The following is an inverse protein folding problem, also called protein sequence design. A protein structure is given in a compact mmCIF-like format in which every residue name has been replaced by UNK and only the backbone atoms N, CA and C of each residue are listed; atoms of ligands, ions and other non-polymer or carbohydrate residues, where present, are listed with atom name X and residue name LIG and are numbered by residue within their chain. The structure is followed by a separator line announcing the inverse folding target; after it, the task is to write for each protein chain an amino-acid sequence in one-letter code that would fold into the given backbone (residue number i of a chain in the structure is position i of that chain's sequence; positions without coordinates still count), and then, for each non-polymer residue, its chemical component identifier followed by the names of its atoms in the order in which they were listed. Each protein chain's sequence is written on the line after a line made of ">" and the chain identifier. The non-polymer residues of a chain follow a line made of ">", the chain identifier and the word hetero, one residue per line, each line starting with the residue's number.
data_IF_504459940506
#
_entry.id   IF_504459940506
#
_cell.length_a   1.000
_cell.length_b   1.000
_cell.length_c   1.000
_cell.angle_alpha   90.00
_cell.angle_beta   90.00
_cell.angle_gamma   90.00
#
_symmetry.space_group_name_H-M   'P 1'
#
loop_
_entity.id
_entity.type
_entity.pdbx_description
1 polymer ?
#
# COMPACT_ATOMS: atom_id res chain seq x y z
N UNK A 1 -9.19 -37.21 -10.29
CA UNK A 1 -9.46 -38.49 -9.18
C UNK A 1 -8.43 -37.97 -8.00
N UNK A 2 -8.34 -38.47 -6.77
CA UNK A 2 -8.15 -38.39 -5.78
C UNK A 2 -6.39 -37.96 -5.50
N UNK A 3 -5.75 -38.58 -6.02
CA UNK A 3 -4.01 -38.58 -6.77
C UNK A 3 -3.79 -37.24 -6.94
N UNK A 4 -4.69 -36.74 -8.32
CA UNK A 4 -4.89 -35.30 -8.99
C UNK A 4 -4.98 -34.09 -8.22
N UNK A 5 -6.16 -34.52 -7.40
CA UNK A 5 -6.41 -33.20 -6.28
C UNK A 5 -5.01 -32.94 -5.20
N UNK A 6 -4.53 -34.29 -4.88
CA UNK A 6 -3.74 -33.68 -3.98
C UNK A 6 -2.24 -33.45 -4.68
N UNK A 7 -1.98 -33.90 -5.67
CA UNK A 7 -0.90 -33.31 -6.83
C UNK A 7 -1.32 -31.21 -6.32
N UNK A 8 -2.76 -31.46 -7.02
CA UNK A 8 -2.99 -29.64 -7.70
C UNK A 8 -2.99 -29.36 -5.62
N UNK A 9 -2.89 -29.75 -4.45
CA UNK A 9 -2.60 -29.24 -3.38
C UNK A 9 -1.42 -28.73 -2.78
N UNK A 10 -0.70 -29.69 -3.08
CA UNK A 10 0.79 -29.62 -3.25
C UNK A 10 1.71 -28.95 -3.86
N UNK A 11 1.01 -28.50 -4.97
CA UNK A 11 1.38 -27.45 -5.87
C UNK A 11 0.78 -25.71 -5.21
N UNK A 12 -0.24 -25.98 -4.89
CA UNK A 12 -0.75 -24.76 -3.84
C UNK A 12 -0.24 -24.55 -2.94
N UNK A 13 0.73 -25.31 -2.34
CA UNK A 13 1.24 -25.08 -1.11
C UNK A 13 2.21 -24.89 -1.62
N UNK A 14 3.35 -25.13 -2.64
CA UNK A 14 4.87 -24.69 -2.51
C UNK A 14 4.72 -23.49 -3.39
N UNK A 15 4.05 -23.13 -4.01
CA UNK A 15 3.31 -21.59 -4.51
C UNK A 15 3.13 -20.63 -3.14
N UNK A 16 2.36 -20.97 -2.23
CA UNK A 16 2.07 -20.01 -1.06
C UNK A 16 3.83 -20.09 -0.26
N UNK A 17 4.28 -20.96 -0.37
CA UNK A 17 5.60 -20.95 0.37
C UNK A 17 6.60 -19.79 -0.59
N UNK A 18 7.01 -20.47 -2.15
CA UNK A 18 7.87 -19.50 -2.88
C UNK A 18 7.06 -18.02 -2.95
N UNK A 19 6.23 -17.53 -2.55
CA UNK A 19 5.66 -16.51 -2.31
C UNK A 19 6.13 -15.45 -1.06
N UNK A 20 5.65 -16.06 0.39
CA UNK A 20 5.72 -15.80 1.53
C UNK A 20 7.43 -14.89 1.43
N UNK A 21 8.26 -16.40 0.92
CA UNK A 21 9.89 -16.40 1.21
C UNK A 21 10.54 -15.21 0.28
N UNK A 22 9.59 -14.87 -0.36
CA UNK A 22 10.51 -13.26 -0.97
C UNK A 22 10.68 -12.59 -0.44
N UNK A 23 9.48 -12.36 1.07
CA UNK A 23 10.10 -11.01 1.99
C UNK A 23 10.71 -11.83 2.94
N UNK A 24 11.49 -12.82 3.01
CA UNK A 24 11.94 -12.83 4.19
C UNK A 24 13.76 -13.17 3.83
N UNK A 25 14.46 -12.49 5.03
CA UNK A 25 16.03 -12.78 4.58
C UNK A 25 16.28 -12.05 5.67
N UNK A 26 17.60 -12.81 6.26
CA UNK A 26 18.46 -12.65 6.74
C UNK A 26 18.92 -11.18 7.44
N UNK A 27 18.91 -10.23 8.26
CA UNK A 27 19.39 -9.11 8.60
C UNK A 27 20.68 -9.24 9.99
N UNK A 28 21.84 -7.99 9.66
CA UNK A 28 22.58 -7.96 10.43
C UNK A 28 22.15 -6.24 10.99
N UNK A 29 21.83 -6.43 12.28
CA UNK A 29 21.56 -5.37 12.88
C UNK A 29 20.69 -4.42 11.83
N UNK A 30 21.42 -3.28 11.16
CA UNK A 30 20.38 -2.58 10.10
C UNK A 30 21.16 -2.91 8.82
N UNK A 31 22.28 -3.67 9.05
CA UNK A 31 22.31 -4.30 7.49
C UNK A 31 21.77 -5.25 6.83
N UNK A 32 20.67 -5.23 5.32
CA UNK A 32 20.13 -5.52 5.00
C UNK A 32 18.25 -5.18 5.37
N UNK A 33 18.74 -4.18 6.08
CA UNK A 33 17.14 -3.27 5.81
C UNK A 33 17.17 -2.15 5.19
N UNK A 34 15.89 -2.11 4.59
CA UNK A 34 15.81 -0.86 3.21
C UNK A 34 14.43 -0.26 3.60
N UNK A 35 14.54 1.25 3.28
CA UNK A 35 13.63 1.24 3.73
C UNK A 35 13.19 2.39 1.88
N UNK A 36 12.08 2.61 2.13
CA UNK A 36 11.44 2.81 0.63
C UNK A 36 10.41 4.36 1.35
N UNK A 37 11.08 4.98 1.49
CA UNK A 37 10.30 6.50 1.76
C UNK A 37 9.08 6.86 0.36
N UNK A 38 7.46 6.84 0.51
CA UNK A 38 6.41 7.70 -0.24
C UNK A 38 6.05 8.63 -0.30
N UNK A 39 6.35 8.72 1.12
CA UNK A 39 5.67 10.89 0.95
C UNK A 39 6.42 11.24 3.16
N UNK A 40 6.71 12.92 2.31
CA UNK A 40 7.10 13.78 3.29
C UNK A 40 6.38 14.07 3.80
N UNK A 41 6.03 14.12 5.14
CA UNK A 41 4.57 14.72 5.55
C UNK A 41 4.34 16.24 6.04
N UNK A 42 5.50 16.30 6.77
CA UNK A 42 5.60 17.76 7.44
C UNK A 42 6.80 18.03 7.53
N UNK A 43 7.46 19.03 7.50
CA UNK A 43 8.58 19.77 7.71
C UNK A 43 8.33 21.00 9.19
N UNK A 44 9.38 21.92 9.35
CA UNK A 44 9.43 22.74 10.10
C UNK A 44 8.33 23.76 10.27
N UNK A 45 7.06 24.32 10.85
CA UNK A 45 6.21 24.98 10.36
C UNK A 45 5.16 24.66 8.81
N UNK A 46 5.37 23.76 8.63
CA UNK A 46 4.56 23.76 7.35
C UNK A 46 3.63 22.09 7.24
N UNK A 47 2.61 21.49 7.23
CA UNK A 47 2.13 20.22 6.49
C UNK A 47 2.65 20.24 4.86
N UNK A 48 2.77 19.16 4.87
CA UNK A 48 3.60 18.89 3.01
C UNK A 48 2.66 17.59 2.67
N UNK A 49 1.75 17.50 3.58
CA UNK A 49 0.61 16.36 3.22
C UNK A 49 -0.05 16.65 1.77
N UNK A 50 -0.20 17.65 1.93
CA UNK A 50 -1.27 18.14 0.51
C UNK A 50 -0.14 18.39 -0.93
N UNK A 51 1.09 18.13 -1.16
CA UNK A 51 1.78 18.23 -1.99
C UNK A 51 0.99 17.43 -2.77
N UNK A 52 0.85 17.54 -4.26
CA UNK A 52 1.17 16.32 -5.42
C UNK A 52 1.83 15.40 -5.40
N UNK A 53 1.30 14.11 -5.37
CA UNK A 53 2.10 12.57 -5.24
C UNK A 53 3.31 13.02 -6.25
N UNK A 54 3.59 13.14 -7.18
CA UNK A 54 4.51 13.08 -7.80
C UNK A 54 5.60 14.71 -7.64
N UNK A 55 5.38 15.61 -7.13
CA UNK A 55 6.53 16.53 -6.41
C UNK A 55 6.71 16.01 -5.05
N UNK A 56 5.96 15.25 -4.27
CA UNK A 56 6.02 14.18 -2.95
C UNK A 56 7.56 13.05 -3.37
N UNK A 57 7.37 12.67 -4.45
CA UNK A 57 8.17 11.36 -4.99
C UNK A 57 9.64 11.97 -5.68
N UNK A 58 9.22 13.10 -5.95
CA UNK A 58 10.75 14.23 -6.24
C UNK A 58 11.48 14.73 -5.27
N UNK A 59 10.72 15.09 -4.29
CA UNK A 59 11.62 15.06 -2.87
C UNK A 59 12.27 14.08 -2.40
N UNK A 60 11.35 13.03 -2.56
CA UNK A 60 12.12 11.31 -1.95
C UNK A 60 12.97 11.04 -2.73
N UNK A 61 13.10 11.13 -3.98
CA UNK A 61 14.37 11.00 -5.30
C UNK A 61 15.79 11.70 -4.70
N UNK A 62 15.64 12.98 -4.76
CA UNK A 62 16.74 13.45 -3.81
C UNK A 62 17.20 13.13 -2.82
N UNK A 63 16.15 12.77 -2.05
CA UNK A 63 16.84 12.29 -0.32
C UNK A 63 17.34 10.62 -1.14
N UNK A 64 17.15 10.06 -1.65
CA UNK A 64 17.81 8.90 -1.94
C UNK A 64 19.31 8.93 -3.05
N UNK A 65 19.07 9.68 -3.81
CA UNK A 65 19.91 10.33 -4.72
C UNK A 65 20.91 10.26 -3.79
N UNK A 66 21.28 11.21 -2.82
CA UNK A 66 22.04 11.76 -1.36
C UNK A 66 22.39 10.69 -0.74
N UNK A 67 21.79 9.53 -0.43
CA UNK A 67 22.08 8.64 0.42
C UNK A 67 23.15 7.82 0.00
N UNK A 68 24.52 8.09 0.88
CA UNK A 68 25.53 7.42 1.11
C UNK A 68 25.62 6.06 1.16
N UNK A 69 24.46 5.85 2.55
CA UNK A 69 24.68 4.67 3.23
C UNK A 69 23.38 3.23 2.80
N UNK A 70 23.15 3.75 1.46
CA UNK A 70 22.62 2.39 0.80
C UNK A 70 21.06 2.02 1.70
N UNK A 71 20.49 2.87 2.46
CA UNK A 71 19.70 2.42 3.02
C UNK A 71 18.03 2.77 2.69
N UNK A 72 18.22 4.02 1.48
CA UNK A 72 17.41 4.31 1.28
C UNK A 72 16.78 3.84 -0.06
N UNK A 73 15.39 2.58 -0.47
CA UNK A 73 15.19 2.79 -1.57
C UNK A 73 14.28 3.26 -2.47
N UNK A 74 14.65 3.26 -3.90
CA UNK A 74 13.89 3.92 -4.50
C UNK A 74 12.19 3.13 -5.02
N UNK A 75 11.22 4.45 -5.20
CA UNK A 75 10.08 3.96 -5.29
C UNK A 75 9.81 3.45 -6.73
N UNK A 76 9.54 2.05 -7.20
CA UNK A 76 8.94 2.08 -8.59
C UNK A 76 7.92 2.59 -8.93
N UNK A 77 7.45 3.66 -9.76
CA UNK A 77 6.05 3.98 -10.18
C UNK A 77 5.95 4.07 -11.37
N UNK A 78 4.50 4.65 -11.69
CA UNK A 78 4.01 4.59 -13.20
C UNK A 78 3.04 5.61 -13.21
N UNK A 79 3.03 6.90 -14.08
CA UNK A 79 1.79 7.61 -13.78
C UNK A 79 1.19 7.17 -14.94
N UNK A 80 -0.33 6.69 -15.14
CA UNK A 80 -1.52 6.65 -15.53
C UNK A 80 -2.76 7.83 -15.67
N UNK A 81 -2.54 8.05 -17.13
CA UNK A 81 -4.11 8.91 -17.61
C UNK A 81 -5.08 7.90 -17.63
N UNK A 82 -6.13 7.75 -17.04
CA UNK A 82 -7.28 7.13 -16.93
C UNK A 82 -8.25 7.32 -17.57
N UNK A 83 -8.02 8.69 -18.48
CA UNK A 83 -9.22 8.71 -19.71
C UNK A 83 -8.17 8.30 -21.28
N UNK A 84 -7.29 7.80 -20.96
CA UNK A 84 -6.04 7.14 -22.36
C UNK A 84 -6.03 5.59 -22.07
N UNK A 85 -6.74 4.95 -22.88
CA UNK A 85 -6.74 3.63 -23.25
C UNK A 85 -5.41 3.05 -23.69
N UNK A 86 -4.63 3.50 -23.99
CA UNK A 86 -3.05 2.89 -24.35
C UNK A 86 -2.64 3.56 -22.75
N UNK A 87 -2.50 4.46 -22.14
CA UNK A 87 -1.68 4.57 -21.12
C UNK A 87 -2.50 3.77 -19.55
N UNK A 88 -3.43 3.35 -19.44
CA UNK A 88 -4.13 2.64 -18.99
C UNK A 88 -3.84 0.90 -18.99
N UNK A 89 -3.40 0.92 -20.48
CA UNK A 89 -2.81 -0.46 -20.95
C UNK A 89 -1.16 -0.69 -20.25
N UNK A 90 -0.75 0.51 -20.65
CA UNK A 90 0.58 0.70 -19.88
C UNK A 90 0.52 0.09 -18.67
N UNK A 91 0.07 0.85 -17.43
CA UNK A 91 -0.38 0.16 -16.34
C UNK A 91 -0.18 -0.92 -15.71
N UNK A 92 -1.32 -1.70 -16.94
CA UNK A 92 -1.82 -2.90 -16.70
C UNK A 92 -0.80 -3.55 -17.15
N UNK A 93 0.25 -3.79 -18.28
CA UNK A 93 1.67 -4.26 -18.02
C UNK A 93 2.41 -4.34 -17.32
N UNK A 94 2.94 -2.81 -16.91
CA UNK A 94 3.90 -2.82 -15.68
C UNK A 94 3.43 -3.28 -14.34
N UNK A 95 2.09 -3.37 -14.08
CA UNK A 95 1.66 -4.15 -12.80
C UNK A 95 2.07 -5.24 -13.04
N UNK A 96 1.87 -6.38 -14.15
CA UNK A 96 1.92 -7.54 -14.56
C UNK A 96 3.15 -8.46 -14.41
N UNK A 97 4.32 -7.52 -14.80
CA UNK A 97 5.35 -7.34 -15.05
C UNK A 97 6.28 -7.80 -13.35
N UNK A 98 5.67 -5.87 -12.93
CA UNK A 98 6.21 -6.15 -11.28
C UNK A 98 5.80 -7.30 -10.39
N UNK A 99 4.53 -7.64 -10.81
CA UNK A 99 4.00 -9.07 -9.89
C UNK A 99 4.17 -10.14 -10.38
N UNK A 100 4.66 -11.15 -11.46
CA UNK A 100 4.68 -12.23 -12.07
C UNK A 100 6.93 -12.17 -11.56
N UNK A 101 7.47 -10.79 -11.55
CA UNK A 101 8.97 -10.55 -10.66
C UNK A 101 8.55 -10.98 -9.11
N UNK A 102 7.61 -11.10 -8.64
CA UNK A 102 7.12 -11.25 -7.22
C UNK A 102 7.15 -10.27 -6.42
N UNK A 103 6.62 -9.27 -6.90
CA UNK A 103 6.34 -7.61 -6.13
C UNK A 103 5.09 -7.80 -5.68
N UNK A 104 4.85 -7.38 -4.64
CA UNK A 104 3.24 -7.62 -3.85
C UNK A 104 2.02 -6.82 -5.00
N UNK A 105 2.50 -5.78 -5.80
CA UNK A 105 1.68 -4.79 -6.34
C UNK A 105 1.95 -3.94 -6.34
N UNK A 106 0.98 -2.88 -6.27
CA UNK A 106 1.33 -1.44 -6.30
C UNK A 106 -0.08 -0.71 -5.46
N UNK A 107 0.37 0.69 -5.14
CA UNK A 107 -0.55 1.69 -4.51
C UNK A 107 -1.32 2.50 -5.71
N UNK A 108 -2.38 2.48 -5.94
CA UNK A 108 -2.94 3.77 -6.88
C UNK A 108 -3.02 4.77 -6.26
N UNK A 109 -2.77 6.00 -6.36
CA UNK A 109 -2.97 7.31 -6.38
C UNK A 109 -3.54 8.39 -6.77
N UNK A 110 -4.47 8.95 -6.80
CA UNK A 110 -4.51 10.75 -6.84
C UNK A 110 -3.37 11.16 -7.18
N UNK A 111 -2.95 11.76 -8.37
CA UNK A 111 -1.60 12.35 -8.56
C UNK A 111 -1.90 13.68 -8.27
N UNK A 112 -2.73 14.45 -7.95
CA UNK A 112 -2.83 15.55 -6.74
C UNK A 112 -4.37 15.18 -6.03
N UNK A 113 -4.39 16.12 -4.76
CA UNK A 113 -5.40 15.98 -3.76
C UNK A 113 -6.62 16.49 -4.59
N UNK A 114 -7.52 15.95 -4.51
CA UNK A 114 -8.81 16.31 -4.84
C UNK A 114 -9.75 16.44 -4.11
N UNK A 115 -10.01 18.12 -4.01
CA UNK A 115 -10.33 18.99 -3.08
C UNK A 115 -12.43 18.50 -2.80
N UNK A 116 -12.47 18.49 -1.62
CA UNK A 116 -14.00 18.49 -1.03
C UNK A 116 -14.40 16.78 -1.72
N UNK A 117 -13.76 15.58 -2.27
CA UNK A 117 -14.27 14.65 -2.79
C UNK A 117 -14.02 13.47 -1.65
N UNK A 118 -14.97 12.35 -2.03
CA UNK A 118 -14.92 11.28 -1.01
C UNK A 118 -13.92 10.17 -1.54
N UNK A 119 -12.93 10.75 -1.71
CA UNK A 119 -11.67 9.96 -2.92
C UNK A 119 -10.90 9.39 -2.01
N UNK A 120 -10.41 8.09 -2.30
CA UNK A 120 -9.92 7.34 -1.63
C UNK A 120 -8.07 8.04 -1.97
N UNK A 121 -7.54 8.01 -0.94
CA UNK A 121 -6.11 8.75 -1.01
C UNK A 121 -5.23 7.63 -1.40
N UNK A 122 -5.04 6.37 -1.45
CA UNK A 122 -4.80 5.17 -2.03
C UNK A 122 -5.32 3.87 -2.14
N UNK A 123 -4.94 3.36 -3.14
CA UNK A 123 -6.01 1.83 -3.09
C UNK A 123 -4.95 0.75 -3.70
N UNK A 124 -4.93 0.15 -2.90
CA UNK A 124 -3.79 -1.54 -3.00
C UNK A 124 -4.44 -2.20 -3.81
N UNK A 125 -3.75 -2.67 -5.01
CA UNK A 125 -3.94 -3.51 -6.42
C UNK A 125 -3.14 -4.88 -5.94
N UNK A 126 -3.08 -5.91 -5.27
CA UNK A 126 -1.91 -6.71 -5.10
C UNK A 126 -2.03 -7.95 -6.33
N UNK A 127 -0.74 -8.78 -6.12
CA UNK A 127 -0.37 -10.03 -7.34
C UNK A 127 -0.88 -11.05 -7.33
N UNK A 128 -1.49 -11.73 -8.00
CA UNK A 128 -2.16 -12.80 -7.82
C UNK A 128 -1.15 -13.78 -6.72
N UNK A 129 0.18 -14.15 -7.11
CA UNK A 129 0.94 -14.94 -6.42
C UNK A 129 0.82 -14.48 -4.73
N UNK A 130 0.81 -12.89 -4.50
CA UNK A 130 1.07 -12.45 -3.48
C UNK A 130 -0.01 -12.93 -2.28
N UNK A 131 -1.20 -12.44 -3.33
CA UNK A 131 -2.85 -13.08 -2.19
C UNK A 131 -3.13 -14.21 -1.85
N UNK A 132 -1.67 -15.35 -2.21
CA UNK A 132 -1.64 -16.52 -1.61
C UNK A 132 -1.27 -16.46 0.13
N UNK A 133 -0.63 -15.44 0.42
CA UNK A 133 -0.39 -15.04 1.85
C UNK A 133 -1.37 -14.42 2.60
N UNK A 134 -2.39 -13.78 1.93
CA UNK A 134 -3.64 -13.59 2.41
C UNK A 134 -4.72 -14.04 2.66
N UNK A 135 -5.12 -15.22 1.22
CA UNK A 135 -6.55 -15.51 1.41
C UNK A 135 -6.19 -16.94 1.34
N UNK A 136 -5.07 -17.72 1.42
CA UNK A 136 -4.33 -18.57 1.60
C UNK A 136 -3.85 -19.63 -0.05
N UNK A 137 -3.06 -20.29 0.49
CA UNK A 137 -2.40 -21.30 -0.77
C UNK A 137 -3.88 -21.71 -1.81
N UNK A 138 -4.57 -21.90 -1.29
CA UNK A 138 -6.18 -22.57 -2.15
C UNK A 138 -6.65 -21.82 -2.96
N UNK A 139 -6.30 -20.21 -2.78
CA UNK A 139 -7.68 -19.53 -3.16
C UNK A 139 -7.77 -19.06 -4.72
N UNK A 140 -7.10 -19.49 -5.36
CA UNK A 140 -7.41 -19.48 -7.00
C UNK A 140 -7.88 -20.26 -7.49
N UNK A 141 -8.41 -21.69 -6.33
CA UNK A 141 -9.20 -22.06 -6.90
C UNK A 141 -10.21 -21.90 -7.29
N UNK A 142 -11.21 -21.95 -8.29
CA UNK A 142 -12.86 -21.51 -9.00
C UNK A 142 -14.13 -21.09 -7.74
N UNK A 143 -13.98 -22.57 -7.04
CA UNK A 143 -14.57 -22.87 -5.94
C UNK A 143 -14.26 -21.49 -4.83
N UNK A 144 -13.13 -21.35 -4.53
CA UNK A 144 -12.82 -20.62 -3.47
C UNK A 144 -12.55 -18.90 -4.35
N UNK A 145 -11.95 -19.00 -4.86
CA UNK A 145 -12.33 -17.78 -5.68
C UNK A 145 -13.65 -16.49 -5.95
N UNK A 146 -14.76 -17.57 -6.26
CA UNK A 146 -16.22 -17.62 -6.55
C UNK A 146 -16.68 -17.03 -4.73
N UNK A 147 -16.34 -17.59 -3.89
CA UNK A 147 -16.75 -17.33 -2.34
C UNK A 147 -16.09 -16.08 -2.25
N UNK A 148 -14.70 -15.87 -2.81
CA UNK A 148 -14.04 -14.41 -2.14
C UNK A 148 -14.30 -13.33 -2.70
N UNK A 149 -14.79 -13.04 -4.10
CA UNK A 149 -15.49 -12.18 -4.48
C UNK A 149 -16.78 -10.97 -3.91
N UNK A 150 -17.85 -12.01 -3.25
CA UNK A 150 -18.31 -11.63 -2.43
C UNK A 150 -18.05 -10.96 -1.74
N UNK A 151 -17.26 -9.43 -1.39
CA UNK A 151 -16.71 -8.81 -0.41
C UNK A 151 -17.42 -7.75 -0.22
N UNK A 152 -17.38 -7.17 1.02
CA UNK A 152 -17.60 -5.70 1.39
C UNK A 152 -16.62 -4.97 2.04
N UNK A 153 -16.36 -4.06 1.18
CA UNK A 153 -15.63 -3.12 1.26
C UNK A 153 -15.92 -1.34 1.89
N UNK A 154 -17.49 -1.17 1.96
CA UNK A 154 -17.87 0.12 2.25
C UNK A 154 -17.20 0.31 3.62
N UNK A 155 -17.16 -0.44 4.65
CA UNK A 155 -16.45 0.26 6.16
C UNK A 155 -15.11 0.62 6.13
N UNK A 156 -14.16 -0.27 5.42
CA UNK A 156 -13.16 -0.01 5.25
C UNK A 156 -12.84 1.22 4.87
N UNK A 157 -13.80 1.56 3.57
CA UNK A 157 -13.66 2.96 2.75
C UNK A 157 -13.81 3.72 3.36
N UNK A 158 -14.81 3.80 4.52
CA UNK A 158 -15.15 4.97 5.18
C UNK A 158 -14.09 4.80 6.20
N UNK A 159 -13.47 4.15 7.03
CA UNK A 159 -12.66 4.24 7.72
C UNK A 159 -11.35 4.97 7.43
N UNK A 160 -10.70 4.54 6.34
CA UNK A 160 -9.85 5.14 5.43
C UNK A 160 -9.74 6.54 5.41
N UNK A 161 -11.07 7.25 4.59
CA UNK A 161 -11.27 8.09 4.77
C UNK A 161 -11.33 9.15 6.34
N UNK A 162 -11.77 8.79 7.44
CA UNK A 162 -11.66 9.13 8.39
C UNK A 162 -10.31 9.19 8.78
N UNK A 163 -9.21 8.79 8.96
CA UNK A 163 -8.24 8.07 9.75
C UNK A 163 -7.65 8.85 8.46
N UNK A 164 -7.79 8.88 7.53
CA UNK A 164 -6.71 9.65 6.69
C UNK A 164 -7.15 11.79 7.08
N UNK A 165 -8.09 12.12 7.25
CA UNK A 165 -8.84 13.13 7.73
C UNK A 165 -7.97 13.37 8.79
N UNK A 166 -8.41 13.11 9.78
CA UNK A 166 -7.78 13.04 11.18
C UNK A 166 -5.94 13.14 11.25
N UNK A 167 -5.36 12.05 10.01
CA UNK A 167 -3.63 12.45 9.62
C UNK A 167 -3.76 13.39 9.32
N UNK A 168 -4.41 14.11 8.58
CA UNK A 168 -4.06 15.51 7.72
C UNK A 168 -4.56 16.61 9.03
N UNK A 169 -5.08 16.55 9.61
CA UNK A 169 -5.84 17.24 11.14
C UNK A 169 -4.76 17.67 11.63
N UNK A 170 -4.02 16.00 12.14
CA UNK A 170 -3.06 16.12 12.85
C UNK A 170 -1.47 16.75 12.29
N UNK A 171 -1.46 16.85 11.17
CA UNK A 171 -0.53 17.53 10.74
C UNK A 171 -0.52 18.89 10.56
N UNK A 172 -1.49 19.36 10.10
CA UNK A 172 -1.98 20.72 10.22
C UNK A 172 -1.83 21.46 11.22
N UNK A 173 -2.16 20.85 12.59
CA UNK A 173 -2.25 21.43 13.80
C UNK A 173 -0.61 21.21 14.57
N UNK A 174 0.12 20.25 13.82
CA UNK A 174 1.86 20.82 14.55
C UNK A 174 2.39 21.47 13.38
N UNK A 175 1.90 21.60 12.50
CA UNK A 175 3.03 22.52 11.85
C UNK A 175 2.63 24.00 12.10
N UNK A 176 1.17 24.22 12.52
CA UNK A 176 0.91 25.62 13.21
C UNK A 176 1.31 26.14 14.60
N UNK A 177 2.01 24.79 15.47
CA UNK A 177 2.31 24.70 16.51
C UNK A 177 1.61 24.63 17.56
N UNK A 178 0.58 24.33 17.45
CA UNK A 178 -0.68 23.66 18.50
C UNK A 178 -0.22 23.03 19.58
N UNK A 179 -0.90 23.75 21.00
CA UNK A 179 -0.62 22.75 22.15
C UNK A 179 -0.92 21.21 21.93
N UNK A 180 0.50 20.31 22.19
CA UNK A 180 0.30 19.00 22.06
C UNK A 180 -0.82 18.26 22.14
N UNK A 181 -1.80 18.33 22.85
CA UNK A 181 -2.98 18.04 23.36
C UNK A 181 -3.81 18.07 22.20
N UNK A 182 -3.27 18.95 21.41
CA UNK A 182 -4.50 19.37 20.36
C UNK A 182 -4.07 18.42 19.47
N UNK A 183 -2.76 18.23 18.99
CA UNK A 183 -2.62 17.31 17.79
C UNK A 183 -2.53 15.67 18.31
N UNK A 184 -2.50 15.69 19.56
CA UNK A 184 -2.63 13.73 19.92
C UNK A 184 -4.52 14.08 20.17
N UNK A 185 -5.33 14.54 19.81
CA UNK A 185 -6.84 14.37 19.94
C UNK A 185 -7.11 13.86 18.37
N UNK A 186 -6.25 14.70 17.22
CA UNK A 186 -6.14 14.05 16.26
C UNK A 186 -5.86 12.34 16.02
N UNK A 187 -4.63 12.46 16.96
CA UNK A 187 -3.80 10.84 16.59
C UNK A 187 -4.63 9.90 17.22
N UNK A 188 -4.80 10.18 18.30
CA UNK A 188 -5.57 9.07 19.28
C UNK A 188 -7.21 8.80 18.52
N UNK A 189 -7.90 9.64 17.66
CA UNK A 189 -8.70 9.47 16.93
C UNK A 189 -8.25 8.08 15.80
N UNK A 190 -7.39 8.52 15.66
CA UNK A 190 -6.89 7.12 14.59
C UNK A 190 -6.86 5.94 15.40
N UNK A 191 -6.16 6.02 16.13
CA UNK A 191 -5.52 4.96 17.06
C UNK A 191 -7.03 3.93 17.17
N UNK A 192 -7.93 5.02 18.17
CA UNK A 192 -9.19 4.04 18.22
C UNK A 192 -10.22 4.02 17.30
N UNK A 193 -10.24 4.79 15.98
CA UNK A 193 -10.42 3.91 14.60
C UNK A 193 -9.87 2.62 14.40
N UNK A 194 -8.46 2.52 14.49
CA UNK A 194 -8.20 1.12 14.16
C UNK A 194 -8.44 -0.12 14.96
N UNK A 195 -9.29 -0.05 16.23
CA UNK A 195 -9.86 -0.86 16.51
C UNK A 195 -11.02 -1.32 16.32
N UNK A 196 -11.98 -0.58 15.56
CA UNK A 196 -13.07 -1.00 14.88
C UNK A 196 -13.19 -2.27 13.99
N UNK A 197 -13.33 -3.24 14.50
CA UNK A 197 -13.76 -5.08 13.77
C UNK A 197 -13.45 -4.40 12.19
N UNK A 198 -12.34 -4.38 11.35
CA UNK A 198 -12.86 -4.79 10.05
C UNK A 198 -12.24 -6.35 9.30
N UNK A 199 -12.63 -6.85 8.46
CA UNK A 199 -11.87 -8.49 7.70
C UNK A 199 -10.32 -7.73 7.38
N UNK A 200 -9.44 -8.70 8.21
CA UNK A 200 -7.48 -8.31 8.39
C UNK A 200 -7.36 -8.74 7.02
N UNK A 201 -8.31 -9.28 5.99
CA UNK A 201 -7.52 -9.78 4.88
C UNK A 201 -7.71 -8.44 3.77
N UNK A 202 -8.40 -7.57 3.66
CA UNK A 202 -8.88 -5.73 3.27
C UNK A 202 -7.48 -4.99 2.78
#
# INVERSE_FOLDING_TARGET
>A
GLLEAQRRRAADARAFTDAYRRYCWETDGTEGARLAPFQVLAARGRSLAGLPHDEQLAVVDRMVEHDRTGLLAPTRRLVVDTGDEASVAEGVRWWTELTEAGGEGMVVKPLRPVPGGRVQPGIKCRGREYLRIVYGPEYTRPENLARLRSRSLGHKRSLALREYALGLEALERFAAGEPLWRVHEAVFAVLALESEPVDPRL
#
